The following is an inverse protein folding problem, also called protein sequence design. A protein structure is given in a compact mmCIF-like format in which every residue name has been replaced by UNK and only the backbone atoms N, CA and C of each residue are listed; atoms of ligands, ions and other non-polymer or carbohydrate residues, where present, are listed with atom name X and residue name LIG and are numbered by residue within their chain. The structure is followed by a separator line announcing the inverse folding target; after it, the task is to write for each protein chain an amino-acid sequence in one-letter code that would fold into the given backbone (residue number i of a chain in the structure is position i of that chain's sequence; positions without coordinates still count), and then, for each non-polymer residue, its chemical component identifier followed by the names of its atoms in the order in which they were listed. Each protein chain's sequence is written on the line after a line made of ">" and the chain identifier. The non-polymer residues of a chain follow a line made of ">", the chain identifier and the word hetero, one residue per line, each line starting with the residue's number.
data_IF_935507012015
#
_entry.id   IF_935507012015
#
_cell.length_a   1.000
_cell.length_b   1.000
_cell.length_c   1.000
_cell.angle_alpha   90.00
_cell.angle_beta   90.00
_cell.angle_gamma   90.00
#
_symmetry.space_group_name_H-M   'P 1'
#
loop_
_entity.id
_entity.type
_entity.pdbx_description
1 polymer ?
#
# COMPACT_ATOMS: atom_id res chain seq x y z
N UNK A 1 12.30 9.32 4.29
CA UNK A 1 12.29 8.12 6.00
C UNK A 1 10.86 8.26 5.77
N UNK A 2 9.65 6.84 5.35
CA UNK A 2 8.93 7.01 5.40
C UNK A 2 8.23 6.88 7.00
N UNK A 3 7.21 7.33 7.41
CA UNK A 3 6.85 7.61 8.64
C UNK A 3 6.10 6.31 9.26
N UNK A 4 7.05 5.06 10.00
CA UNK A 4 6.46 3.99 10.21
C UNK A 4 4.97 4.34 11.30
N UNK A 5 4.27 3.55 10.81
CA UNK A 5 2.68 3.95 12.08
C UNK A 5 3.19 3.41 13.14
N UNK A 6 3.08 4.19 14.37
CA UNK A 6 3.76 3.83 15.79
C UNK A 6 2.42 3.46 16.81
N UNK A 7 1.26 3.84 15.98
CA UNK A 7 -0.51 3.75 16.58
C UNK A 7 -0.92 2.98 15.72
N UNK A 8 -2.53 2.86 15.86
CA UNK A 8 -3.54 2.52 15.60
C UNK A 8 -3.72 3.51 13.77
N UNK A 9 -4.05 3.36 12.80
CA UNK A 9 -4.44 3.91 11.73
C UNK A 9 -5.43 5.08 12.08
N UNK A 10 -6.48 5.10 13.37
CA UNK A 10 -7.37 5.90 13.33
C UNK A 10 -6.68 7.03 14.20
N UNK A 11 -5.70 6.90 15.33
CA UNK A 11 -5.29 7.51 15.96
C UNK A 11 -3.77 8.44 15.31
N UNK A 12 -3.37 7.93 14.46
CA UNK A 12 -2.44 8.78 13.57
C UNK A 12 -3.13 9.57 12.38
N UNK A 13 -4.30 9.41 11.83
CA UNK A 13 -5.16 10.44 11.46
C UNK A 13 -5.56 11.32 12.26
N UNK A 14 -5.85 11.12 13.61
CA UNK A 14 -6.72 11.83 14.28
C UNK A 14 -5.59 12.96 14.77
N UNK A 15 -4.03 12.34 14.70
CA UNK A 15 -3.06 13.08 14.89
C UNK A 15 -2.67 14.45 13.87
N UNK A 16 -2.61 13.83 12.45
CA UNK A 16 -2.53 14.51 11.57
C UNK A 16 -3.15 15.15 11.00
N UNK A 17 -4.84 15.22 11.14
CA UNK A 17 -5.95 16.49 11.05
C UNK A 17 -5.62 17.62 12.22
N UNK A 18 -5.15 17.08 13.73
CA UNK A 18 -5.07 17.80 14.49
C UNK A 18 -3.74 18.84 13.91
N UNK A 19 -2.74 18.76 13.62
CA UNK A 19 -1.45 19.09 13.01
C UNK A 19 -1.92 19.97 12.31
N UNK A 20 -2.73 19.59 10.97
CA UNK A 20 -3.07 20.28 10.10
C UNK A 20 -3.91 21.16 11.15
N UNK A 21 -4.92 21.68 11.12
CA UNK A 21 -5.85 22.20 12.39
C UNK A 21 -4.79 23.72 12.86
N UNK A 22 -3.22 22.97 13.61
CA UNK A 22 -2.51 23.90 14.51
C UNK A 22 -1.74 25.04 13.41
N UNK A 23 -1.50 24.38 11.69
CA UNK A 23 -0.54 24.86 10.72
C UNK A 23 -1.53 25.56 9.59
N UNK A 24 -2.76 25.36 9.58
CA UNK A 24 -3.64 25.91 8.36
C UNK A 24 -4.67 26.42 8.97
N UNK A 25 -5.32 28.26 8.44
CA UNK A 25 -5.66 28.93 9.52
C UNK A 25 -7.28 28.07 8.52
N UNK A 26 -7.13 26.99 7.82
CA UNK A 26 -8.30 27.02 7.36
C UNK A 26 -8.92 25.69 7.16
N UNK A 27 -10.04 26.51 8.56
CA UNK A 27 -11.03 25.91 9.27
C UNK A 27 -11.02 24.23 10.18
N UNK A 28 -11.35 24.29 11.31
CA UNK A 28 -10.97 23.41 12.24
C UNK A 28 -11.56 22.33 11.55
N UNK A 29 -11.06 21.06 11.78
CA UNK A 29 -11.45 19.86 10.90
C UNK A 29 -11.63 18.97 12.50
N UNK A 30 -13.37 18.83 12.85
CA UNK A 30 -13.19 18.32 13.82
C UNK A 30 -12.94 16.96 13.92
N UNK A 31 -12.61 16.43 15.47
CA UNK A 31 -12.42 15.22 15.69
C UNK A 31 -13.74 13.93 15.32
N UNK A 32 -13.16 12.55 15.13
CA UNK A 32 -13.65 11.70 15.07
C UNK A 32 -13.48 10.61 16.08
N UNK A 33 -14.52 9.73 15.75
CA UNK A 33 -14.50 8.34 16.83
C UNK A 33 -13.95 7.45 15.53
N UNK A 34 -13.29 6.19 16.13
CA UNK A 34 -12.54 5.27 15.71
C UNK A 34 -13.63 4.67 15.25
N UNK A 35 -14.91 4.41 15.54
CA UNK A 35 -15.94 3.88 15.21
C UNK A 35 -16.09 4.71 13.60
N UNK A 36 -16.20 5.60 13.21
CA UNK A 36 -16.85 6.39 12.18
C UNK A 36 -15.78 6.24 11.25
N UNK A 37 -14.37 6.28 11.77
CA UNK A 37 -13.10 5.97 10.88
C UNK A 37 -13.68 4.72 9.84
N UNK A 38 -13.73 3.43 10.98
CA UNK A 38 -14.02 2.09 10.40
C UNK A 38 -14.87 1.91 9.41
N UNK A 39 -16.62 2.53 9.59
CA UNK A 39 -17.17 2.13 9.17
C UNK A 39 -16.88 3.21 7.25
N UNK A 40 -16.42 4.63 7.64
CA UNK A 40 -16.36 5.44 5.91
C UNK A 40 -15.07 4.71 5.40
N UNK A 41 -13.42 4.23 5.93
CA UNK A 41 -13.06 3.20 5.56
C UNK A 41 -13.64 2.08 4.92
N UNK A 42 -14.72 1.37 4.93
CA UNK A 42 -14.86 0.45 4.52
C UNK A 42 -15.84 0.86 3.32
N UNK A 43 -15.84 1.98 2.77
CA UNK A 43 -16.63 2.75 1.69
C UNK A 43 -15.51 3.14 0.68
N UNK A 44 -13.82 3.19 0.84
CA UNK A 44 -13.28 3.40 0.50
C UNK A 44 -13.07 2.79 -0.84
N UNK A 45 -13.21 3.15 -2.30
CA UNK A 45 -13.10 1.85 -3.41
C UNK A 45 -11.48 1.59 -3.32
N UNK A 46 -11.11 0.24 -3.17
CA UNK A 46 -9.60 -0.09 -3.01
C UNK A 46 -8.56 0.47 -4.42
N UNK A 47 -9.06 0.66 -5.61
CA UNK A 47 -8.67 0.85 -6.83
C UNK A 47 -8.08 2.25 -7.10
N UNK A 48 -8.62 3.06 -5.61
CA UNK A 48 -7.70 4.11 -5.72
C UNK A 48 -6.32 4.78 -4.82
N UNK A 49 -6.07 3.40 -4.28
CA UNK A 49 -4.86 3.38 -3.84
C UNK A 49 -3.88 3.04 -5.32
N UNK A 50 -4.15 2.31 -6.18
CA UNK A 50 -3.13 1.87 -7.57
C UNK A 50 -3.36 3.63 -8.24
N UNK A 51 -4.34 3.74 -8.55
CA UNK A 51 -4.34 5.32 -9.12
C UNK A 51 -3.78 6.32 -8.47
N UNK A 52 -3.81 6.57 -6.62
CA UNK A 52 -2.72 7.68 -6.30
C UNK A 52 -1.32 7.22 -6.25
N UNK A 53 -1.17 6.09 -6.48
CA UNK A 53 0.35 5.65 -6.17
C UNK A 53 0.68 5.94 -7.94
N UNK A 54 -0.05 5.90 -9.05
CA UNK A 54 0.44 6.49 -10.55
C UNK A 54 0.22 7.64 -10.83
N UNK A 55 -0.31 8.54 -9.65
CA UNK A 55 -0.34 9.68 -9.76
C UNK A 55 1.33 10.13 -9.23
N UNK A 56 1.57 9.40 -8.26
CA UNK A 56 2.89 9.66 -7.54
C UNK A 56 4.32 9.63 -8.39
N UNK A 57 4.08 8.50 -9.11
CA UNK A 57 4.89 7.97 -10.32
C UNK A 57 4.72 9.20 -11.38
N UNK A 58 3.79 9.68 -11.78
CA UNK A 58 3.89 10.15 -12.81
C UNK A 58 4.39 12.07 -12.79
N UNK A 59 3.78 12.16 -10.91
CA UNK A 59 3.83 13.89 -10.69
C UNK A 59 6.11 13.32 -10.36
N UNK A 60 6.83 12.43 -10.62
CA UNK A 60 7.86 12.21 -9.63
C UNK A 60 8.78 12.35 -11.12
N UNK A 61 8.01 11.37 -12.23
CA UNK A 61 8.88 11.16 -13.92
C UNK A 61 8.39 12.37 -14.79
N UNK A 62 8.04 13.30 -13.91
CA UNK A 62 7.53 14.81 -15.13
C UNK A 62 8.94 15.36 -15.84
N UNK A 63 8.93 15.99 -16.96
CA UNK A 63 10.03 16.71 -17.67
C UNK A 63 10.39 17.75 -16.84
N UNK A 64 11.73 17.79 -16.46
CA UNK A 64 12.88 18.79 -16.14
C UNK A 64 12.85 18.34 -14.52
N UNK A 65 12.25 17.09 -13.76
CA UNK A 65 12.86 16.49 -12.29
C UNK A 65 14.06 16.36 -12.30
N UNK A 66 15.10 17.67 -11.99
CA UNK A 66 16.15 17.41 -12.01
C UNK A 66 16.72 16.55 -10.59
N UNK A 67 15.96 15.49 -9.67
CA UNK A 67 16.48 14.87 -8.37
C UNK A 67 16.05 13.42 -9.11
N UNK A 68 15.57 13.17 -10.62
CA UNK A 68 16.46 11.42 -10.69
C UNK A 68 17.20 11.20 -10.58
N UNK A 69 17.89 9.93 -9.94
CA UNK A 69 18.67 9.11 -9.73
C UNK A 69 19.12 8.08 -10.94
N UNK A 70 20.08 8.34 -11.75
CA UNK A 70 20.49 7.41 -12.63
C UNK A 70 22.25 6.20 -11.94
N UNK A 71 22.10 5.25 -12.86
CA UNK A 71 23.11 4.34 -12.95
C UNK A 71 23.73 4.97 -14.29
N UNK A 72 25.07 5.84 -14.43
CA UNK A 72 25.68 6.07 -15.57
C UNK A 72 24.74 6.38 -16.65
N UNK A 73 23.42 6.84 -16.62
CA UNK A 73 22.42 7.41 -17.14
C UNK A 73 21.04 6.26 -17.68
N UNK A 74 21.42 5.41 -17.22
CA UNK A 74 20.32 4.19 -16.87
C UNK A 74 19.76 3.92 -15.51
N UNK A 75 18.23 3.25 -15.98
CA UNK A 75 17.21 3.07 -14.96
C UNK A 75 17.70 1.69 -14.37
N UNK A 76 17.94 1.88 -13.06
CA UNK A 76 17.86 0.53 -12.86
C UNK A 76 16.65 0.10 -11.56
N UNK A 77 16.22 -1.00 -12.54
CA UNK A 77 14.89 -1.51 -12.03
C UNK A 77 14.83 -2.91 -11.12
N UNK A 78 14.26 -3.20 -9.59
CA UNK A 78 14.37 -4.31 -9.29
C UNK A 78 13.23 -5.09 -9.32
N UNK A 79 12.70 -6.20 -8.64
CA UNK A 79 11.65 -7.17 -8.82
C UNK A 79 11.84 -7.92 -7.17
N UNK A 80 11.25 -7.23 -5.95
CA UNK A 80 11.23 -8.24 -5.10
C UNK A 80 9.60 -9.21 -5.08
N UNK A 81 9.37 -10.04 -4.57
CA UNK A 81 8.64 -11.05 -4.21
C UNK A 81 8.67 -11.80 -2.36
N UNK A 82 6.87 -11.35 -1.90
CA UNK A 82 6.99 -11.97 -0.66
C UNK A 82 5.88 -12.70 -0.92
N UNK A 83 5.55 -13.55 0.46
CA UNK A 83 4.62 -13.88 0.53
C UNK A 83 3.50 -13.35 2.01
N UNK A 84 2.38 -12.87 1.51
CA UNK A 84 1.34 -12.30 3.06
C UNK A 84 0.36 -13.60 3.21
N UNK A 85 0.49 -13.21 4.17
CA UNK A 85 -0.78 -14.38 4.66
C UNK A 85 -2.00 -13.62 5.16
N UNK A 86 -3.12 -13.63 4.39
CA UNK A 86 -4.39 -12.90 4.21
C UNK A 86 -5.50 -13.19 5.09
N UNK A 87 -6.12 -12.58 5.70
CA UNK A 87 -7.59 -12.75 6.68
C UNK A 87 -8.15 -14.09 6.09
N UNK A 88 -8.37 -14.85 6.87
CA UNK A 88 -8.81 -16.40 6.46
C UNK A 88 -10.42 -16.41 6.22
N UNK A 89 -11.08 -15.74 5.39
CA UNK A 89 -12.32 -15.53 4.67
C UNK A 89 -12.75 -16.25 3.75
N UNK A 90 -14.12 -16.51 3.33
CA UNK A 90 -14.55 -17.98 2.33
C UNK A 90 -14.07 -17.38 0.87
N UNK A 91 -14.06 -16.24 0.73
CA UNK A 91 -13.72 -15.35 -0.43
C UNK A 91 -12.63 -15.23 -0.85
N UNK A 92 -11.58 -15.21 0.34
CA UNK A 92 -9.90 -15.53 -0.11
C UNK A 92 -9.67 -16.71 -0.18
N UNK A 93 -9.92 -17.63 0.48
CA UNK A 93 -9.98 -18.96 0.49
C UNK A 93 -10.28 -19.61 -1.21
N UNK A 94 -11.66 -18.98 -1.52
CA UNK A 94 -11.63 -19.46 -2.79
C UNK A 94 -11.12 -19.20 -4.13
N UNK A 95 -10.16 -17.73 -3.66
CA UNK A 95 -9.38 -17.07 -5.15
C UNK A 95 -8.19 -17.88 -4.34
N UNK A 96 -7.29 -17.08 -3.59
CA UNK A 96 -5.90 -17.49 -3.66
C UNK A 96 -5.22 -18.88 -2.95
N UNK A 97 -6.50 -19.74 -2.35
CA UNK A 97 -6.42 -21.27 -2.02
C UNK A 97 -6.47 -21.50 -0.52
N UNK A 98 -5.75 -21.86 -0.01
CA UNK A 98 -5.72 -22.75 0.92
C UNK A 98 -4.64 -23.82 1.47
N UNK A 99 -3.71 -23.36 2.36
CA UNK A 99 -2.38 -23.71 2.60
C UNK A 99 -2.55 -24.18 4.35
N UNK A 100 -1.70 -25.19 4.75
CA UNK A 100 -1.99 -24.84 6.36
C UNK A 100 -0.61 -24.95 6.97
N UNK A 101 -0.54 -24.57 8.17
CA UNK A 101 0.28 -24.15 8.74
C UNK A 101 1.18 -25.61 9.78
N UNK A 102 2.27 -25.91 10.52
CA UNK A 102 2.74 -26.58 11.03
C UNK A 102 1.59 -27.34 12.20
N UNK A 103 0.82 -26.42 12.49
CA UNK A 103 -0.30 -27.25 13.40
C UNK A 103 -1.21 -27.50 13.04
N UNK A 104 -1.41 -27.38 11.77
CA UNK A 104 -2.54 -27.82 10.65
C UNK A 104 -3.82 -26.71 10.94
N UNK A 105 -3.42 -25.94 11.07
CA UNK A 105 -4.71 -24.96 11.00
C UNK A 105 -4.27 -24.03 9.41
N UNK A 106 -5.93 -24.29 8.83
CA UNK A 106 -5.74 -23.13 8.02
C UNK A 106 -5.49 -21.48 7.54
N UNK A 107 -4.85 -21.74 6.60
CA UNK A 107 -4.29 -20.16 6.37
C UNK A 107 -4.23 -19.81 4.80
N UNK A 108 -4.33 -18.41 4.17
CA UNK A 108 -4.71 -18.03 2.99
C UNK A 108 -3.48 -17.11 2.77
N UNK A 109 -2.72 -17.49 1.72
CA UNK A 109 -1.85 -16.72 1.46
C UNK A 109 -1.47 -16.43 -0.18
N UNK A 110 -1.20 -15.42 -0.05
CA UNK A 110 -0.94 -14.48 -1.50
C UNK A 110 0.51 -14.31 -1.72
N UNK A 111 0.88 -14.88 -3.14
CA UNK A 111 2.22 -13.66 -3.60
C UNK A 111 2.34 -12.39 -3.91
N UNK A 112 3.17 -11.69 -3.22
CA UNK A 112 3.54 -10.66 -3.94
C UNK A 112 4.24 -10.06 -4.96
N UNK A 113 4.25 -9.35 -5.55
CA UNK A 113 5.54 -9.24 -6.35
C UNK A 113 5.57 -7.52 -6.65
N UNK A 114 6.76 -6.85 -6.30
CA UNK A 114 6.55 -5.67 -6.62
C UNK A 114 7.91 -4.94 -7.24
N UNK A 115 7.62 -4.33 -8.43
CA UNK A 115 8.92 -3.92 -9.13
C UNK A 115 8.96 -2.68 -8.71
N UNK A 116 10.60 -2.35 -8.05
CA UNK A 116 11.13 -0.65 -7.89
C UNK A 116 11.62 -0.14 -8.82
N UNK A 117 12.01 1.01 -8.91
CA UNK A 117 13.13 1.78 -8.84
C UNK A 117 13.57 2.35 -7.85
N UNK A 118 14.92 1.66 -7.62
CA UNK A 118 16.07 0.99 -6.57
C UNK A 118 16.29 2.41 -6.15
N UNK A 119 17.07 3.38 -6.92
CA UNK A 119 17.37 4.48 -7.19
C UNK A 119 17.33 5.62 -6.88
N UNK A 120 15.50 5.88 -7.18
CA UNK A 120 14.76 6.96 -6.88
C UNK A 120 13.66 6.22 -5.43
N UNK A 121 13.67 5.39 -4.98
CA UNK A 121 13.26 4.62 -4.09
C UNK A 121 11.63 4.68 -4.33
N UNK A 122 10.97 4.36 -5.64
CA UNK A 122 9.73 4.29 -5.73
C UNK A 122 9.10 2.72 -5.93
N UNK A 123 7.88 2.62 -5.64
CA UNK A 123 7.15 1.38 -6.38
C UNK A 123 6.62 1.53 -7.29
N UNK A 124 6.99 1.10 -8.54
CA UNK A 124 6.38 1.56 -10.05
C UNK A 124 5.02 0.44 -10.01
N UNK A 125 4.85 -0.66 -9.65
CA UNK A 125 4.29 -1.24 -9.76
C UNK A 125 4.12 -2.38 -8.66
N UNK A 126 3.05 -3.09 -8.59
CA UNK A 126 2.88 -4.44 -7.65
C UNK A 126 1.16 -4.93 -7.67
N UNK A 127 1.79 -6.27 -8.10
CA UNK A 127 0.70 -7.37 -8.25
C UNK A 127 0.63 -8.48 -6.91
N UNK A 128 -0.15 -8.52 -6.72
CA UNK A 128 -0.60 -9.69 -5.71
C UNK A 128 -1.84 -10.82 -6.47
N UNK A 129 -1.26 -12.11 -6.63
CA UNK A 129 -1.70 -13.00 -6.96
C UNK A 129 -1.87 -14.56 -6.29
N UNK A 130 -2.12 -15.63 -6.53
CA UNK A 130 -2.61 -16.53 -5.94
C UNK A 130 -0.93 -17.42 -5.98
N UNK A 131 -1.17 -19.01 -5.47
CA UNK A 131 0.34 -19.57 -5.43
C UNK A 131 0.26 -20.05 -6.73
N UNK A 132 -0.57 -20.40 -7.06
CA UNK A 132 -1.00 -21.47 -8.17
C UNK A 132 -0.73 -20.71 -9.51
N UNK A 133 0.41 -20.98 -10.46
CA UNK A 133 0.37 -20.08 -10.99
C UNK A 133 -0.72 -20.99 -12.66
N UNK A 134 -1.91 -19.85 -12.85
CA UNK A 134 -2.71 -20.54 -13.81
C UNK A 134 -1.98 -19.92 -15.34
N UNK A 135 -1.38 -20.47 -15.75
CA UNK A 135 -0.60 -20.59 -16.98
C UNK A 135 -2.00 -20.83 -17.53
N UNK A 136 -2.90 -19.54 -17.77
CA UNK A 136 -3.31 -19.28 -19.37
C UNK A 136 -2.85 -19.86 -20.64
#
# INVERSE_FOLDING_TARGET
>A
MFNLLRRSLAIEIDGFVRYLNGCFSSGIVRSFTASAFIQNRKKIDPEVFSHLSGVIIDNFYTTGNEALNYLNGIRVLAVDGSRLTLPCTAELKKYYGISKNQYQVEIVQARVSVLYDVLNGLALDATLDSEVATFD
#
